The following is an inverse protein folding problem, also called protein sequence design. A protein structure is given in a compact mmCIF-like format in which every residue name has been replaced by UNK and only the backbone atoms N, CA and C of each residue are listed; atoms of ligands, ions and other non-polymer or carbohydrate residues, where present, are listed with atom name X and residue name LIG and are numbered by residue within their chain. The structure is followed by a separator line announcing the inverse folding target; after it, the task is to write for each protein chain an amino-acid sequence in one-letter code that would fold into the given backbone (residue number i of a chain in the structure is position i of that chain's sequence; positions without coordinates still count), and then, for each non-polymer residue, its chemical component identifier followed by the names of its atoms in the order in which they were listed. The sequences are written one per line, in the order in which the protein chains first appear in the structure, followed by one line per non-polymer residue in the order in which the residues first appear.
data_IF_401117277958
#
_entry.id   IF_401117277958
#
_cell.length_a   1.000
_cell.length_b   1.000
_cell.length_c   1.000
_cell.angle_alpha   90.00
_cell.angle_beta   90.00
_cell.angle_gamma   90.00
#
_symmetry.space_group_name_H-M   'P 1'
#
loop_
_entity.id
_entity.type
_entity.pdbx_description
1 polymer ?
#
# COMPACT_ATOMS: atom_id res chain seq x y z
N UNK A 1 -42.74 -5.31 -11.03
CA UNK A 1 -43.28 -4.36 -10.40
C UNK A 1 -42.29 -3.86 -9.19
N UNK A 2 -41.11 -2.86 -9.30
CA UNK A 2 -40.57 -2.82 -8.46
C UNK A 2 -40.46 -1.13 -8.91
N UNK A 3 -40.85 -0.11 -8.41
CA UNK A 3 -40.77 1.05 -8.37
C UNK A 3 -40.05 1.57 -7.29
N UNK A 4 -39.05 2.20 -6.70
CA UNK A 4 -38.61 3.40 -7.54
C UNK A 4 -37.63 4.10 -6.40
N UNK A 5 -36.54 4.62 -6.06
CA UNK A 5 -36.08 5.82 -5.32
C UNK A 5 -35.02 6.67 -6.56
N UNK A 6 -35.83 7.88 -6.09
CA UNK A 6 -35.44 9.03 -6.85
C UNK A 6 -34.28 9.71 -5.92
N UNK A 7 -33.06 10.13 -6.73
CA UNK A 7 -31.75 10.76 -5.93
C UNK A 7 -32.11 12.51 -6.85
N UNK A 8 -33.13 13.44 -6.39
CA UNK A 8 -32.55 14.56 -6.25
C UNK A 8 -31.90 15.65 -5.80
N UNK A 9 -31.22 16.62 -5.79
CA UNK A 9 -31.24 18.45 -5.66
C UNK A 9 -29.79 18.40 -4.20
N UNK A 10 -28.93 18.87 -5.45
CA UNK A 10 -28.41 20.61 -5.06
C UNK A 10 -27.71 20.21 -3.72
N UNK A 11 -26.55 21.05 -3.82
CA UNK A 11 -25.82 22.31 -3.53
C UNK A 11 -24.57 21.74 -3.42
N UNK A 12 -23.84 23.04 -4.00
CA UNK A 12 -24.01 24.26 -4.41
C UNK A 12 -23.15 25.40 -3.42
N UNK A 13 -21.62 25.30 -3.14
CA UNK A 13 -21.28 25.90 -2.39
C UNK A 13 -19.55 26.46 -3.25
N UNK A 14 -19.86 27.53 -3.88
CA UNK A 14 -18.53 27.87 -4.38
C UNK A 14 -17.64 29.14 -3.64
N UNK A 15 -15.91 28.69 -3.68
CA UNK A 15 -15.41 29.05 -2.63
C UNK A 15 -14.49 30.18 -3.91
N UNK A 16 -14.67 31.31 -3.23
CA UNK A 16 -14.44 33.02 -3.94
C UNK A 16 -12.85 33.16 -3.87
N UNK A 17 -12.53 33.96 -4.84
CA UNK A 17 -11.08 33.99 -5.34
C UNK A 17 -10.58 35.29 -4.57
N UNK A 18 -9.34 35.36 -3.86
CA UNK A 18 -8.56 36.56 -3.45
C UNK A 18 -7.30 36.00 -3.86
N UNK A 19 -6.52 36.11 -4.53
CA UNK A 19 -5.77 37.24 -4.98
C UNK A 19 -4.45 38.17 -4.33
N UNK A 20 -3.59 38.04 -4.85
CA UNK A 20 -2.07 39.33 -4.47
C UNK A 20 -1.32 38.74 -3.13
N UNK A 21 -0.11 38.73 -3.24
CA UNK A 21 1.24 39.73 -1.95
C UNK A 21 2.32 39.46 -2.69
N UNK A 22 2.78 39.66 -3.67
CA UNK A 22 3.55 40.08 -4.26
C UNK A 22 4.60 40.69 -3.68
N UNK A 23 6.09 40.91 -3.16
CA UNK A 23 7.12 41.74 -2.71
C UNK A 23 8.17 41.22 -3.08
N UNK A 24 8.94 41.69 -4.20
CA UNK A 24 10.43 41.53 -4.45
C UNK A 24 11.09 42.91 -3.36
N UNK A 25 12.41 42.75 -4.34
CA UNK A 25 13.55 43.28 -3.85
C UNK A 25 14.28 42.60 -2.53
N UNK A 26 15.70 42.43 -2.21
CA UNK A 26 17.13 43.14 -3.36
C UNK A 26 17.92 42.33 -2.98
N UNK A 27 18.39 42.10 -4.01
CA UNK A 27 19.93 42.94 -4.17
C UNK A 27 21.05 42.72 -3.72
N UNK A 28 22.31 41.86 -3.62
CA UNK A 28 23.13 41.30 -2.60
C UNK A 28 24.62 40.64 -3.24
N UNK A 29 25.73 41.65 -4.35
CA UNK A 29 26.74 41.17 -4.49
C UNK A 29 27.27 39.77 -4.46
N UNK A 30 27.60 39.35 -5.81
CA UNK A 30 29.14 38.77 -6.20
C UNK A 30 30.32 38.46 -4.96
N UNK A 31 30.37 37.15 -5.50
CA UNK A 31 31.86 36.73 -4.70
C UNK A 31 32.38 35.31 -5.54
N UNK A 32 32.83 35.75 -6.47
CA UNK A 32 33.81 34.97 -7.61
C UNK A 32 34.78 34.14 -6.87
N UNK A 33 34.45 32.77 -6.20
CA UNK A 33 35.31 31.83 -5.66
C UNK A 33 35.58 30.74 -6.76
N UNK A 34 36.50 30.61 -7.38
CA UNK A 34 36.54 29.70 -8.56
C UNK A 34 37.72 28.50 -7.62
N UNK A 35 36.91 27.06 -7.68
CA UNK A 35 37.17 26.07 -6.89
C UNK A 35 37.77 25.14 -8.12
N UNK A 36 38.74 24.47 -8.56
CA UNK A 36 38.99 23.72 -9.12
C UNK A 36 38.13 22.12 -9.22
N UNK A 37 37.97 21.81 -10.55
CA UNK A 37 37.17 20.55 -11.10
C UNK A 37 37.50 19.04 -10.27
N UNK A 38 36.69 18.30 -9.43
CA UNK A 38 37.15 17.29 -9.02
C UNK A 38 35.84 16.62 -9.24
N UNK A 39 35.69 15.86 -10.28
CA UNK A 39 34.75 15.22 -10.75
C UNK A 39 34.85 13.43 -9.33
N UNK A 40 34.07 14.42 -8.92
CA UNK A 40 32.86 13.09 -8.09
C UNK A 40 31.67 12.49 -8.80
N UNK A 41 31.84 11.29 -8.66
CA UNK A 41 30.89 10.07 -9.48
C UNK A 41 29.45 10.82 -8.81
N UNK A 42 28.39 10.98 -9.84
CA UNK A 42 26.87 11.06 -9.57
C UNK A 42 27.06 10.05 -8.68
N UNK A 43 26.82 9.20 -7.03
CA UNK A 43 25.73 9.23 -6.88
C UNK A 43 24.50 9.30 -6.80
N UNK A 44 23.37 8.49 -7.64
CA UNK A 44 21.85 9.00 -8.59
C UNK A 44 21.39 8.49 -6.36
N UNK A 45 21.19 9.71 -6.07
CA UNK A 45 20.61 9.47 -4.73
C UNK A 45 18.86 9.00 -5.92
N UNK A 46 17.95 8.47 -5.48
CA UNK A 46 16.88 7.73 -5.87
C UNK A 46 15.85 9.04 -5.26
N UNK A 47 15.71 9.80 -6.35
CA UNK A 47 14.67 11.05 -6.20
C UNK A 47 13.68 10.65 -5.25
N UNK A 48 13.42 11.32 -4.28
CA UNK A 48 12.51 11.74 -3.86
C UNK A 48 10.97 12.09 -3.91
N UNK A 49 10.47 11.48 -4.88
CA UNK A 49 9.22 11.96 -5.55
C UNK A 49 7.89 10.30 -6.05
N UNK A 50 8.40 9.51 -5.50
CA UNK A 50 7.45 8.45 -6.49
C UNK A 50 6.51 7.94 -4.97
N UNK A 51 5.60 9.00 -4.78
CA UNK A 51 4.59 8.60 -3.97
C UNK A 51 2.84 9.14 -4.55
N UNK A 52 2.98 9.90 -5.61
CA UNK A 52 2.12 10.47 -6.27
C UNK A 52 1.27 10.22 -7.39
N UNK A 53 1.81 9.27 -8.32
CA UNK A 53 2.13 8.55 -9.51
C UNK A 53 1.39 7.18 -9.30
N UNK A 54 0.32 6.65 -10.01
CA UNK A 54 0.37 5.25 -10.27
C UNK A 54 1.48 4.39 -11.01
N UNK A 55 1.62 3.62 -9.53
CA UNK A 55 3.21 2.70 -10.24
C UNK A 55 2.52 1.73 -11.25
N UNK A 56 3.69 2.11 -12.32
CA UNK A 56 3.40 0.68 -13.81
C UNK A 56 4.54 0.16 -14.03
N UNK A 57 5.70 0.10 -13.40
CA UNK A 57 6.71 -1.05 -13.51
C UNK A 57 6.73 -1.96 -11.56
N UNK A 58 7.06 -3.66 -12.19
CA UNK A 58 6.97 -4.45 -11.30
C UNK A 58 7.68 -3.91 -9.81
N UNK A 59 9.08 -3.50 -9.82
CA UNK A 59 9.53 -2.24 -8.51
C UNK A 59 8.46 -1.67 -7.92
N UNK A 60 8.17 -0.63 -8.83
CA UNK A 60 7.01 0.36 -8.05
C UNK A 60 6.11 -0.23 -7.75
N UNK A 61 5.48 -1.13 -8.46
CA UNK A 61 4.12 -1.96 -7.57
C UNK A 61 4.86 -2.46 -6.43
N UNK A 62 5.82 -3.42 -6.27
CA UNK A 62 6.33 -3.84 -5.30
C UNK A 62 6.65 -3.10 -3.85
N UNK A 63 6.83 -1.53 -4.37
CA UNK A 63 7.55 -0.94 -3.25
C UNK A 63 5.74 -0.15 -3.06
N UNK A 64 4.81 -0.09 -3.22
CA UNK A 64 3.95 0.44 -3.40
C UNK A 64 2.82 -0.65 -2.56
N UNK A 65 3.10 -1.73 -2.92
CA UNK A 65 2.67 -3.14 -2.17
C UNK A 65 3.09 -2.67 -0.74
N UNK A 66 4.44 -2.34 -0.19
CA UNK A 66 5.47 -3.16 0.48
C UNK A 66 4.80 -1.78 2.05
N UNK A 67 4.44 -0.54 1.48
CA UNK A 67 4.17 0.91 1.83
C UNK A 67 2.85 0.70 1.99
N UNK A 68 1.66 0.00 1.27
CA UNK A 68 0.13 -0.57 2.01
C UNK A 68 0.20 -1.46 3.14
N UNK A 69 1.23 -1.99 3.08
CA UNK A 69 1.34 -3.52 4.68
C UNK A 69 1.72 -3.33 5.49
N UNK A 70 2.91 -2.17 5.37
CA UNK A 70 4.12 -1.83 6.47
C UNK A 70 3.44 -1.27 7.80
N UNK A 71 2.24 -0.36 7.45
CA UNK A 71 1.19 -0.07 8.54
C UNK A 71 0.78 -0.70 9.14
N UNK A 72 0.00 -1.51 8.99
CA UNK A 72 -0.75 -2.73 9.71
C UNK A 72 -0.57 -2.52 11.31
N UNK A 73 0.74 -3.16 11.49
CA UNK A 73 1.38 -3.18 13.20
C UNK A 73 0.95 -1.73 13.74
N UNK A 74 1.04 -0.79 13.14
CA UNK A 74 0.70 0.64 14.10
C UNK A 74 -0.61 0.89 13.72
N UNK A 75 -1.06 0.39 12.76
CA UNK A 75 -2.50 0.62 12.69
C UNK A 75 -3.35 -0.03 14.20
N UNK A 76 -3.21 -1.45 14.15
CA UNK A 76 -2.90 -2.82 15.10
C UNK A 76 -3.18 -1.88 16.42
N UNK A 77 -2.08 -1.10 17.00
CA UNK A 77 -2.25 -0.96 17.87
C UNK A 77 -3.01 0.28 18.18
N UNK A 78 -3.81 1.16 17.09
CA UNK A 78 -5.20 2.23 17.85
C UNK A 78 -5.94 1.04 17.81
N UNK A 79 -5.96 0.21 17.11
CA UNK A 79 -7.30 -1.12 16.86
C UNK A 79 -7.37 -1.05 18.53
N UNK A 80 -6.31 -1.62 19.06
CA UNK A 80 -6.13 -2.10 20.70
C UNK A 80 -7.13 -1.00 21.33
N UNK A 81 -6.22 0.14 20.72
CA UNK A 81 -6.99 1.16 21.84
C UNK A 81 -8.34 1.54 22.20
N UNK A 82 -8.79 1.58 20.44
CA UNK A 82 -10.10 1.93 20.35
C UNK A 82 -10.90 0.66 20.84
N UNK A 83 -10.45 -0.67 21.50
CA UNK A 83 -11.43 -1.86 21.98
C UNK A 83 -11.99 -2.45 21.24
N UNK A 84 -11.08 -3.01 19.75
CA UNK A 84 -11.39 -3.80 19.14
C UNK A 84 -11.23 -4.81 19.18
N UNK A 85 -12.03 -6.07 19.01
CA UNK A 85 -11.69 -7.73 19.36
C UNK A 85 -10.49 -8.22 18.56
N UNK A 86 -9.95 -9.21 19.52
CA UNK A 86 -8.75 -9.95 18.42
C UNK A 86 -9.53 -10.38 16.82
N UNK A 87 -10.67 -11.01 17.32
CA UNK A 87 -11.20 -11.39 15.57
C UNK A 87 -10.80 -10.12 14.45
N UNK A 88 -11.79 -9.11 15.09
CA UNK A 88 -12.02 -8.03 14.01
C UNK A 88 -10.31 -7.10 13.65
N UNK A 89 -9.57 -7.16 14.53
CA UNK A 89 -8.31 -6.40 14.40
C UNK A 89 -7.74 -7.56 12.94
N UNK A 90 -7.71 -9.12 13.69
CA UNK A 90 -7.67 -9.91 12.60
C UNK A 90 -7.77 -10.01 10.73
N UNK A 91 -9.20 -9.40 11.08
CA UNK A 91 -10.07 -9.79 9.48
C UNK A 91 -9.72 -8.18 8.74
N UNK A 92 -9.39 -7.18 9.61
CA UNK A 92 -9.05 -5.90 9.31
C UNK A 92 -7.70 -6.35 9.12
N UNK A 93 -6.20 -7.04 9.45
CA UNK A 93 -5.41 -6.72 9.12
C UNK A 93 -5.07 -7.63 8.03
N UNK A 94 -5.94 -8.94 7.62
CA UNK A 94 -6.03 -9.57 6.25
C UNK A 94 -6.66 -8.63 4.98
N UNK A 95 -7.47 -7.99 5.46
CA UNK A 95 -8.56 -7.38 4.39
C UNK A 95 -7.42 -6.25 3.82
N UNK A 96 -6.89 -5.63 4.44
CA UNK A 96 -5.88 -4.85 4.06
C UNK A 96 -4.70 -4.90 3.37
N UNK A 97 -4.21 -6.55 3.86
CA UNK A 97 -2.92 -6.77 3.11
C UNK A 97 -3.91 -7.43 1.79
N UNK A 98 -5.10 -8.24 1.89
CA UNK A 98 -5.57 -8.64 1.22
C UNK A 98 -6.13 -7.49 -0.43
N UNK A 99 -6.55 -6.97 -0.45
CA UNK A 99 -6.92 -5.51 -0.80
C UNK A 99 -5.12 -5.12 -1.58
N UNK A 100 -4.32 -5.03 -0.57
CA UNK A 100 -3.23 -4.25 -1.46
C UNK A 100 -2.35 -5.13 -2.27
N UNK A 101 -2.89 -6.84 -2.52
CA UNK A 101 -2.34 -7.77 -3.28
C UNK A 101 -3.14 -7.73 -4.75
N UNK A 102 -4.66 -7.07 -4.50
CA UNK A 102 -5.55 -7.47 -5.50
C UNK A 102 -5.56 -5.99 -6.32
N UNK A 103 -4.83 -5.13 -5.71
CA UNK A 103 -4.57 -3.59 -6.36
C UNK A 103 -3.07 -3.72 -6.60
N UNK A 104 -2.28 -4.41 -6.53
CA UNK A 104 -1.12 -4.81 -7.30
C UNK A 104 -1.17 -5.79 -8.18
N UNK A 105 -1.71 -7.04 -8.29
CA UNK A 105 -2.48 -7.25 -9.27
C UNK A 105 -2.92 -6.53 -10.63
N UNK A 106 -4.05 -5.35 -10.06
CA UNK A 106 -4.90 -5.02 -10.86
C UNK A 106 -4.01 -3.95 -11.75
N UNK A 107 -2.31 -3.20 -11.33
CA UNK A 107 -1.48 -2.07 -11.76
C UNK A 107 -0.79 -3.06 -12.51
N UNK A 108 -0.38 -4.64 -12.19
CA UNK A 108 0.56 -5.49 -13.25
C UNK A 108 0.21 -5.03 -15.00
N UNK A 109 1.15 -4.96 -15.60
CA UNK A 109 0.84 -4.90 -17.44
C UNK A 109 0.37 -5.98 -17.98
N UNK A 110 0.84 -7.03 -17.28
CA UNK A 110 1.07 -7.95 -18.50
C UNK A 110 -0.09 -8.86 -17.86
N UNK A 111 -1.24 -9.01 -18.60
CA UNK A 111 -2.63 -10.44 -17.83
C UNK A 111 -2.20 -11.24 -18.23
N UNK A 112 -0.97 -11.85 -18.85
CA UNK A 112 -0.79 -13.91 -19.08
C UNK A 112 -0.40 -13.48 -17.40
N UNK A 113 0.60 -12.88 -16.75
CA UNK A 113 1.44 -12.91 -15.66
C UNK A 113 0.59 -12.99 -14.60
N UNK A 114 -0.22 -11.80 -14.39
CA UNK A 114 -1.69 -11.67 -13.33
C UNK A 114 -2.45 -13.17 -13.72
N UNK A 115 -2.71 -13.77 -15.02
CA UNK A 115 -3.85 -14.72 -14.56
C UNK A 115 -3.05 -16.41 -14.05
N UNK A 116 -1.11 -16.22 -14.53
CA UNK A 116 -0.34 -17.26 -14.56
C UNK A 116 -0.59 -17.28 -12.54
N UNK A 117 -0.40 -16.08 -12.16
CA UNK A 117 -0.47 -16.17 -10.34
C UNK A 117 -1.95 -16.58 -9.48
N UNK A 118 -3.18 -15.96 -10.79
CA UNK A 118 -4.26 -16.76 -10.17
C UNK A 118 -4.20 -18.32 -10.26
N UNK A 119 -3.81 -18.74 -11.24
CA UNK A 119 -3.55 -20.35 -11.37
C UNK A 119 -3.42 -20.44 -10.65
N UNK A 120 -2.38 -20.24 -10.18
CA UNK A 120 -1.14 -20.90 -8.80
C UNK A 120 -1.78 -20.62 -7.64
N UNK A 121 -2.41 -20.04 -7.17
CA UNK A 121 -3.54 -19.27 -6.23
C UNK A 121 -4.51 -20.22 -5.70
N UNK A 122 -5.28 -20.47 -7.26
CA UNK A 122 -6.46 -21.41 -7.01
C UNK A 122 -5.87 -22.98 -7.02
N UNK A 123 -4.84 -23.55 -7.27
CA UNK A 123 -4.29 -24.67 -6.93
C UNK A 123 -4.01 -24.62 -5.73
N UNK A 124 -3.10 -23.40 -4.81
CA UNK A 124 -2.61 -23.75 -3.57
C UNK A 124 -3.54 -23.44 -2.72
N UNK A 125 -4.84 -22.62 -2.78
CA UNK A 125 -5.47 -22.25 -2.04
C UNK A 125 -7.51 -22.42 -2.16
N UNK A 126 -7.38 -22.65 -3.41
CA UNK A 126 -8.45 -23.10 -3.86
C UNK A 126 -9.34 -22.02 -3.94
N UNK A 127 -8.45 -20.78 -3.82
CA UNK A 127 -9.14 -19.47 -4.54
C UNK A 127 -7.79 -18.43 -5.24
N UNK A 128 -8.34 -17.61 -6.38
CA UNK A 128 -7.62 -17.14 -7.17
C UNK A 128 -7.09 -16.01 -6.99
N UNK A 129 -7.77 -15.24 -5.61
CA UNK A 129 -7.16 -14.05 -4.85
C UNK A 129 -6.01 -14.23 -3.71
N UNK A 130 -5.44 -15.68 -3.89
CA UNK A 130 -4.81 -15.98 -2.62
C UNK A 130 -5.42 -16.60 -1.46
N UNK A 131 -5.11 -16.84 -0.67
CA UNK A 131 -6.04 -17.70 0.87
C UNK A 131 -6.67 -16.41 1.57
N UNK A 132 -7.59 -17.06 2.09
CA UNK A 132 -9.19 -16.64 2.03
C UNK A 132 -8.62 -16.68 3.95
N UNK A 133 -9.37 -15.18 4.52
CA UNK A 133 -8.95 -15.46 5.93
C UNK A 133 -9.33 -17.15 6.40
N UNK A 134 -10.35 -17.58 6.36
CA UNK A 134 -10.78 -18.93 6.75
C UNK A 134 -9.85 -20.01 6.77
N UNK A 135 -9.12 -19.82 5.75
CA UNK A 135 -7.58 -20.72 5.27
C UNK A 135 -7.20 -20.54 6.14
N UNK A 136 -6.93 -18.97 6.71
CA UNK A 136 -5.85 -19.09 7.48
C UNK A 136 -5.61 -19.24 8.81
N UNK A 137 -6.64 -19.23 9.24
CA UNK A 137 -7.71 -19.28 10.21
C UNK A 137 -7.36 -21.19 10.31
N UNK A 138 -8.07 -22.02 9.47
CA UNK A 138 -7.62 -23.60 9.56
C UNK A 138 -6.47 -24.16 9.54
N UNK A 139 -5.98 -23.28 8.58
CA UNK A 139 -4.22 -23.75 8.25
C UNK A 139 -3.59 -23.49 9.72
N UNK A 140 -4.45 -22.35 10.47
CA UNK A 140 -3.55 -22.61 11.99
C UNK A 140 -3.76 -23.65 13.23
N UNK A 141 -5.27 -23.87 13.23
CA UNK A 141 -5.73 -24.58 13.98
C UNK A 141 -5.39 -25.77 13.65
N UNK A 142 -4.86 -26.40 12.47
CA UNK A 142 -4.58 -27.89 11.36
C UNK A 142 -3.21 -27.95 12.52
N UNK A 143 -2.90 -26.98 12.66
CA UNK A 143 -1.03 -27.37 13.56
C UNK A 143 -1.08 -27.18 14.51
N UNK A 144 -2.69 -27.00 15.17
CA UNK A 144 -3.04 -27.87 16.69
C UNK A 144 -2.81 -26.33 17.81
N UNK A 145 -2.42 -25.25 16.93
CA UNK A 145 -2.75 -23.48 17.82
C UNK A 145 -4.11 -23.36 18.05
N UNK A 146 -4.60 -22.86 19.00
CA UNK A 146 -6.09 -22.09 19.42
C UNK A 146 -6.25 -21.40 18.15
N UNK A 147 -7.25 -20.72 18.16
CA UNK A 147 -8.61 -19.47 17.67
C UNK A 147 -7.62 -18.06 17.75
N UNK A 148 -7.54 -18.19 18.93
CA UNK A 148 -6.70 -16.50 19.40
C UNK A 148 -5.17 -16.60 18.59
N UNK A 149 -4.53 -17.76 18.79
CA UNK A 149 -3.43 -17.47 18.10
C UNK A 149 -3.24 -17.82 17.06
N UNK A 150 -3.98 -18.23 16.63
CA UNK A 150 -4.15 -18.27 14.68
C UNK A 150 -4.53 -16.64 14.51
N UNK A 151 -5.41 -15.94 14.52
CA UNK A 151 -5.63 -14.46 14.95
C UNK A 151 -4.32 -13.67 15.14
N UNK A 152 -3.78 -13.67 16.23
CA UNK A 152 -2.12 -13.03 16.33
C UNK A 152 -1.64 -13.12 15.08
N UNK A 153 -1.50 -14.95 14.46
CA UNK A 153 -0.37 -15.04 13.75
C UNK A 153 -0.64 -14.33 12.02
N UNK A 154 -2.09 -14.02 11.86
CA UNK A 154 -3.01 -13.26 10.89
C UNK A 154 -2.31 -11.80 10.97
N UNK A 155 -2.89 -11.24 12.10
CA UNK A 155 -1.88 -9.76 12.52
C UNK A 155 -0.69 -9.78 12.51
N UNK A 156 0.52 -10.25 12.94
CA UNK A 156 1.71 -10.12 12.93
C UNK A 156 2.07 -10.68 11.69
N UNK A 157 1.39 -11.85 10.72
CA UNK A 157 2.03 -11.84 9.27
C UNK A 157 1.60 -10.65 8.33
N UNK A 158 0.58 -9.90 8.79
CA UNK A 158 -0.02 -8.91 7.82
C UNK A 158 0.70 -8.31 7.12
N UNK A 159 1.66 -8.08 7.82
CA UNK A 159 2.78 -7.20 7.27
C UNK A 159 4.06 -7.45 6.90
N UNK A 160 4.81 -9.06 7.08
CA UNK A 160 5.70 -9.64 6.30
C UNK A 160 5.46 -9.88 4.86
N UNK A 161 6.46 -9.34 3.98
CA UNK A 161 6.46 -9.62 2.39
C UNK A 161 7.86 -10.07 2.21
N UNK A 162 8.13 -10.92 1.36
CA UNK A 162 8.91 -11.72 0.87
C UNK A 162 10.50 -10.84 0.46
N UNK A 163 11.81 -11.11 1.24
CA UNK A 163 12.60 -10.31 0.93
C UNK A 163 13.50 -10.88 -0.39
N UNK A 164 13.36 -11.66 -1.43
CA UNK A 164 13.90 -11.85 -2.20
C UNK A 164 13.28 -11.05 -2.78
N UNK A 165 12.43 -11.17 -3.43
CA UNK A 165 11.60 -10.01 -4.52
C UNK A 165 11.87 -8.69 -3.99
N UNK A 166 11.68 -8.37 -2.72
CA UNK A 166 11.93 -6.97 -1.89
C UNK A 166 13.77 -6.88 -2.72
N UNK A 167 14.65 -7.12 -2.57
CA UNK A 167 15.94 -7.33 -3.01
C UNK A 167 16.30 -6.86 -4.07
N UNK A 168 15.44 -7.71 -5.28
CA UNK A 168 15.44 -7.77 -7.01
C UNK A 168 15.05 -6.07 -6.97
N UNK A 169 14.39 -5.17 -6.06
CA UNK A 169 13.78 -3.83 -6.48
C UNK A 169 14.53 -2.68 -5.14
N UNK A 170 15.71 -3.08 -5.09
CA UNK A 170 16.47 -2.54 -4.42
C UNK A 170 17.60 -1.41 -5.06
#
# INVERSE_FOLDING_TARGET
MMQGISWTSLSGYGRSVLAAGLISLTAGCAGTHSQPESAMSASSSPAGNVLVSVPETDCEIRVWYNYQVVAIPVINERWITTGLTLEERARRAFDTRHRARMNARYMMSSAEEMKALQARDMEKYGNPDGPTFEYLVQKSLNKGVDRDQAYKKIIASSARTDNGYNEECQ
#
